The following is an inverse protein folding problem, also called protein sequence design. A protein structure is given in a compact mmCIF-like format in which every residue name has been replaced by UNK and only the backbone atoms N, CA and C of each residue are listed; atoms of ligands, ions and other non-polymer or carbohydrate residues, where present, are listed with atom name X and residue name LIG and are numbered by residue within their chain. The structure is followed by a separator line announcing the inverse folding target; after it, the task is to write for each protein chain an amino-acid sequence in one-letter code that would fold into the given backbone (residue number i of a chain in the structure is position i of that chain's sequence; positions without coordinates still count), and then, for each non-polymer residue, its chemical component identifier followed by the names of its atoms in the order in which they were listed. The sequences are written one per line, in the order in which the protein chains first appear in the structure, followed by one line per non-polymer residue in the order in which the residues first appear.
data_IF_987576148545
#
_entry.id   IF_987576148545
#
_cell.length_a   1.000
_cell.length_b   1.000
_cell.length_c   1.000
_cell.angle_alpha   90.00
_cell.angle_beta   90.00
_cell.angle_gamma   90.00
#
_symmetry.space_group_name_H-M   'P 1'
#
loop_
_entity.id
_entity.type
_entity.pdbx_description
1 polymer ?
#
# COMPACT_ATOMS: atom_id res chain seq x y z
N UNK A 1 13.90 4.92 0.09
CA UNK A 1 13.83 5.30 0.95
C UNK A 1 12.39 6.20 -0.14
N UNK A 2 11.90 6.53 0.94
CA UNK A 2 10.48 6.96 0.41
C UNK A 2 10.52 8.27 0.90
N UNK A 3 10.48 9.36 -0.03
CA UNK A 3 10.26 10.46 0.47
C UNK A 3 8.46 11.45 0.67
N UNK A 4 8.08 11.54 1.71
CA UNK A 4 7.03 12.22 1.77
C UNK A 4 6.66 13.43 1.41
N UNK A 5 6.10 14.41 0.68
CA UNK A 5 6.01 15.58 0.50
C UNK A 5 5.24 16.01 1.84
N UNK A 6 5.75 17.76 2.23
CA UNK A 6 4.75 18.12 3.13
C UNK A 6 3.63 18.75 2.21
N UNK A 7 2.35 18.31 1.85
CA UNK A 7 1.76 17.95 0.64
C UNK A 7 0.36 18.03 0.80
N UNK A 8 -0.60 19.14 0.70
CA UNK A 8 -1.71 18.79 0.10
C UNK A 8 -2.45 17.79 -0.87
N UNK A 9 -3.12 17.10 -0.44
CA UNK A 9 -3.68 16.07 -1.59
C UNK A 9 -4.91 15.45 -1.28
N UNK A 10 -5.82 15.63 -2.51
CA UNK A 10 -7.35 15.56 -2.88
C UNK A 10 -7.75 14.60 -3.52
N UNK A 11 -8.16 13.64 -3.23
CA UNK A 11 -8.91 12.94 -2.22
C UNK A 11 -7.83 12.55 -1.26
N UNK A 12 -8.16 13.06 0.14
CA UNK A 12 -7.46 12.62 2.03
C UNK A 12 -7.20 11.05 0.74
N UNK A 13 -6.11 10.30 1.99
CA UNK A 13 -5.95 8.87 1.73
C UNK A 13 -7.16 8.34 2.33
N UNK A 14 -7.61 8.62 3.56
CA UNK A 14 -8.96 8.52 4.06
C UNK A 14 -10.02 8.39 3.43
N UNK A 15 -10.44 9.50 2.84
CA UNK A 15 -11.51 9.71 1.45
C UNK A 15 -11.26 8.62 0.45
N UNK A 16 -10.18 8.77 0.07
CA UNK A 16 -10.00 7.86 -0.89
C UNK A 16 -10.44 6.13 -0.48
N UNK A 17 -9.89 5.81 0.55
CA UNK A 17 -10.27 4.50 1.04
C UNK A 17 -11.50 3.81 1.28
N UNK A 18 -12.35 5.18 2.04
CA UNK A 18 -13.57 5.16 1.88
C UNK A 18 -14.42 4.82 0.87
N UNK A 19 -14.39 5.70 0.16
CA UNK A 19 -15.18 5.82 -1.77
C UNK A 19 -14.19 4.19 -2.07
N UNK A 20 -13.60 3.55 -1.88
CA UNK A 20 -13.34 2.85 -2.75
C UNK A 20 -13.63 1.95 -1.94
N UNK A 21 -13.75 1.60 -0.81
CA UNK A 21 -14.58 0.35 0.31
C UNK A 21 -16.26 0.11 -0.20
N UNK A 22 -16.11 1.82 -0.02
CA UNK A 22 -17.84 1.94 -0.43
C UNK A 22 -18.29 1.08 -1.65
N UNK A 23 -17.88 1.12 -2.28
CA UNK A 23 -17.71 0.90 -3.83
C UNK A 23 -17.59 -0.57 -4.73
N UNK A 24 -16.58 -1.20 -3.64
CA UNK A 24 -16.65 -2.48 -3.79
C UNK A 24 -17.53 -3.88 -2.60
N UNK A 25 -17.88 -4.69 -3.31
CA UNK A 25 -18.78 -5.54 -2.29
C UNK A 25 -18.19 -6.33 -1.40
N UNK A 26 -17.35 -6.64 -0.61
CA UNK A 26 -16.29 -7.20 0.77
C UNK A 26 -16.50 -6.03 1.57
N UNK A 27 -16.58 -4.68 0.81
CA UNK A 27 -16.42 -3.56 1.49
C UNK A 27 -16.76 -3.35 2.82
N UNK A 28 -17.78 -3.87 3.18
CA UNK A 28 -18.97 -3.96 4.04
C UNK A 28 -19.16 -2.28 4.48
N UNK A 29 -20.56 -1.72 5.12
CA UNK A 29 -20.85 -0.28 5.21
C UNK A 29 -20.16 -0.19 6.87
N UNK A 30 -19.37 1.02 6.88
CA UNK A 30 -19.35 1.33 8.57
C UNK A 30 -17.99 2.47 8.21
N UNK A 31 -17.42 3.30 9.57
CA UNK A 31 -16.81 4.22 9.59
C UNK A 31 -15.52 3.43 9.58
N UNK A 32 -14.26 4.14 8.45
CA UNK A 32 -12.73 3.62 8.50
C UNK A 32 -11.88 4.59 9.23
N UNK A 33 -11.27 3.72 9.81
CA UNK A 33 -10.02 4.41 11.02
C UNK A 33 -8.80 4.41 9.66
N UNK A 34 -8.14 4.86 9.93
CA UNK A 34 -6.34 4.61 9.06
C UNK A 34 -5.85 3.86 10.36
N UNK A 35 -5.56 3.19 10.37
CA UNK A 35 -4.23 2.14 10.73
C UNK A 35 -2.87 2.67 11.02
N UNK A 36 -2.30 2.74 9.54
CA UNK A 36 -1.17 3.49 8.93
C UNK A 36 -0.97 3.43 7.37
N UNK A 37 -0.12 3.11 6.93
CA UNK A 37 0.71 2.71 5.79
C UNK A 37 2.23 2.03 5.50
N UNK A 38 2.34 1.63 4.70
CA UNK A 38 4.23 1.34 4.48
C UNK A 38 3.99 1.59 3.21
N UNK A 39 5.22 1.54 2.78
CA UNK A 39 6.06 1.88 1.75
C UNK A 39 7.06 0.92 0.57
N UNK A 40 7.22 0.71 -0.40
CA UNK A 40 8.13 -0.06 -1.11
C UNK A 40 8.71 0.93 -2.42
N UNK A 41 9.95 1.14 -2.16
CA UNK A 41 10.90 1.48 -3.04
C UNK A 41 10.86 1.22 -4.58
N UNK A 42 10.22 1.75 -5.66
CA UNK A 42 10.15 1.47 -7.00
C UNK A 42 11.88 1.64 -7.30
N UNK A 43 12.34 0.41 -7.71
CA UNK A 43 13.77 0.85 -8.85
C UNK A 43 13.73 1.88 -9.60
N UNK A 44 12.81 2.21 -10.40
CA UNK A 44 13.11 3.20 -11.11
C UNK A 44 12.57 4.24 -10.62
N UNK A 45 12.05 4.97 -9.79
CA UNK A 45 11.71 5.99 -8.60
C UNK A 45 10.21 6.24 -9.26
N UNK A 46 9.44 5.98 -10.41
CA UNK A 46 8.27 6.78 -11.23
C UNK A 46 7.25 6.32 -10.31
N UNK A 47 6.87 5.10 -9.37
CA UNK A 47 5.56 4.59 -9.06
C UNK A 47 5.83 4.62 -7.72
N UNK A 48 5.00 4.99 -6.90
CA UNK A 48 4.44 5.22 -5.57
C UNK A 48 3.85 3.62 -5.40
N UNK A 49 4.71 2.76 -4.37
CA UNK A 49 4.40 1.76 -4.07
C UNK A 49 3.24 1.86 -2.57
N UNK A 50 2.68 1.68 -2.26
CA UNK A 50 1.88 1.89 -0.97
C UNK A 50 1.07 0.73 -0.18
N UNK A 51 1.22 0.17 0.73
CA UNK A 51 0.02 -0.26 1.45
C UNK A 51 -0.47 0.50 2.76
N UNK A 52 -1.48 0.31 2.52
CA UNK A 52 -2.65 0.98 3.58
C UNK A 52 -3.44 0.07 4.10
N UNK A 53 -3.07 -0.07 5.61
CA UNK A 53 -3.96 -0.87 6.83
C UNK A 53 -4.84 0.49 6.97
N UNK A 54 -6.03 -0.07 7.72
CA UNK A 54 -7.58 0.55 7.85
C UNK A 54 -8.21 -0.38 8.92
N UNK A 55 -9.09 0.06 9.68
CA UNK A 55 -10.02 -0.75 10.08
C UNK A 55 -11.27 -0.05 9.82
N UNK A 56 -12.35 -1.73 9.66
CA UNK A 56 -13.94 -1.09 9.36
C UNK A 56 -14.77 -1.91 9.79
N UNK A 57 -15.69 -1.76 10.96
CA UNK A 57 -16.43 -2.89 11.57
C UNK A 57 -15.34 -3.58 12.00
N UNK A 58 -14.84 -3.32 12.91
CA UNK A 58 -13.64 -4.19 13.90
C UNK A 58 -13.06 -5.63 12.86
N UNK A 59 -12.86 -4.95 11.57
CA UNK A 59 -11.80 -5.56 10.57
C UNK A 59 -10.94 -4.68 10.49
N UNK A 60 -10.06 -5.43 10.43
CA UNK A 60 -8.39 -4.58 9.85
C UNK A 60 -8.49 -5.26 8.14
N UNK A 61 -8.77 -4.40 7.68
CA UNK A 61 -8.54 -4.21 5.96
C UNK A 61 -7.19 -3.93 5.57
N UNK A 62 -6.88 -4.36 3.99
CA UNK A 62 -5.40 -3.85 3.96
C UNK A 62 -5.67 -3.67 1.96
N UNK A 63 -5.57 -2.06 1.82
CA UNK A 63 -5.38 -1.34 0.56
C UNK A 63 -4.51 -1.26 -0.26
N UNK A 64 -3.71 -2.35 -0.89
CA UNK A 64 -2.54 -2.09 -1.78
C UNK A 64 -2.29 -1.10 -2.26
N UNK A 65 -2.09 -0.27 -2.75
CA UNK A 65 -1.80 0.85 -4.10
C UNK A 65 -1.25 0.91 -4.95
N UNK A 66 -1.23 1.58 -6.21
CA UNK A 66 0.31 2.61 -6.83
C UNK A 66 -0.25 4.06 -7.05
N UNK A 67 0.21 4.72 -6.69
CA UNK A 67 0.54 6.10 -7.26
C UNK A 67 1.08 6.39 -8.87
N UNK A 68 0.69 6.53 -9.92
CA UNK A 68 1.19 7.31 -11.29
C UNK A 68 1.45 8.19 -11.08
N UNK A 69 2.51 9.14 -12.03
CA UNK A 69 2.37 10.55 -12.59
C UNK A 69 1.20 10.41 -13.91
N UNK A 70 0.67 9.55 -14.33
CA UNK A 70 -0.14 9.37 -15.81
C UNK A 70 -0.79 7.67 -15.74
N UNK A 71 -2.42 7.79 -16.12
CA UNK A 71 -2.80 6.32 -16.55
C UNK A 71 -1.98 5.39 -16.69
N UNK A 72 -1.97 4.06 -16.46
CA UNK A 72 -1.92 2.80 -16.61
C UNK A 72 -2.49 2.25 -17.74
N UNK A 73 -1.63 2.11 -19.22
CA UNK A 73 -2.69 1.64 -19.75
C UNK A 73 -3.05 0.43 -19.97
N UNK A 74 -4.42 -0.07 -20.24
CA UNK A 74 -5.00 -1.52 -20.48
C UNK A 74 -5.22 -2.30 -17.94
N UNK A 75 -5.15 -1.02 -17.77
CA UNK A 75 -6.23 -1.20 -16.51
C UNK A 75 -7.21 -0.15 -15.94
N UNK A 76 -7.72 0.27 -16.77
CA UNK A 76 -8.74 1.02 -16.49
C UNK A 76 -9.72 0.71 -15.56
N UNK A 77 -9.54 -0.90 -15.30
CA UNK A 77 -11.13 -1.37 -14.30
C UNK A 77 -10.48 -1.50 -12.68
N UNK A 78 -8.92 -1.17 -12.92
CA UNK A 78 -8.89 -1.34 -11.57
C UNK A 78 -7.88 -0.07 -11.18
N UNK A 79 -8.45 1.43 -11.96
CA UNK A 79 -8.23 2.53 -11.53
C UNK A 79 -9.54 3.24 -9.92
N UNK A 80 -8.52 3.31 -8.87
CA UNK A 80 -9.58 3.22 -7.83
C UNK A 80 -9.61 4.73 -7.86
N UNK A 81 -8.76 5.78 -8.32
CA UNK A 81 -9.00 7.22 -8.06
C UNK A 81 -8.21 7.79 -8.88
N UNK A 82 -8.38 9.50 -9.10
CA UNK A 82 -7.53 10.08 -9.32
C UNK A 82 -7.11 11.12 -8.14
N UNK A 83 -6.10 11.29 -8.04
CA UNK A 83 -5.55 12.52 -7.05
C UNK A 83 -5.06 13.73 -7.06
N UNK A 84 -5.00 14.98 -7.11
CA UNK A 84 -4.20 15.90 -7.11
C UNK A 84 -3.33 16.00 -5.92
N UNK A 85 -2.09 15.89 -6.45
CA UNK A 85 -0.58 16.14 -5.00
C UNK A 85 -0.61 17.48 -5.16
N UNK A 86 -0.28 18.35 -4.43
CA UNK A 86 0.23 20.27 -4.41
C UNK A 86 1.63 19.86 -4.66
N UNK A 87 2.26 19.20 -4.46
CA UNK A 87 3.84 18.90 -5.12
C UNK A 87 4.01 18.17 -6.52
N UNK A 88 3.13 17.07 -6.54
CA UNK A 88 3.76 15.99 -7.81
C UNK A 88 2.55 16.22 -8.93
N UNK A 89 1.74 16.93 -8.54
CA UNK A 89 0.78 16.78 -9.67
C UNK A 89 -0.22 16.13 -9.67
N UNK A 90 -1.33 15.73 -10.58
CA UNK A 90 -2.05 14.45 -10.77
C UNK A 90 -1.37 13.52 -10.66
N UNK A 91 -2.31 12.24 -10.12
CA UNK A 91 -1.89 10.69 -9.45
C UNK A 91 -2.74 10.41 -9.95
N UNK A 92 -2.68 8.97 -10.90
CA UNK A 92 -3.82 8.23 -10.98
C UNK A 92 -3.34 6.79 -9.63
N UNK A 93 -4.31 6.76 -8.90
CA UNK A 93 -4.25 5.46 -8.07
C UNK A 93 -5.01 4.19 -8.39
N UNK A 94 -4.10 3.40 -8.68
CA UNK A 94 -4.55 1.72 -8.66
C UNK A 94 -4.50 0.62 -7.69
N UNK A 95 -5.41 -0.57 -7.50
CA UNK A 95 -5.19 -1.54 -7.46
C UNK A 95 -3.92 -2.06 -7.47
N UNK A 96 -2.83 -2.09 -6.34
CA UNK A 96 -1.59 -3.11 -6.52
C UNK A 96 -1.46 -4.25 -6.91
N UNK A 97 -2.37 -5.12 -7.22
CA UNK A 97 -2.62 -6.28 -7.77
C UNK A 97 -2.21 -6.37 -9.76
N UNK A 98 -2.63 -5.27 -10.14
CA UNK A 98 -3.31 -4.60 -11.89
C UNK A 98 -1.71 -4.03 -11.52
N UNK A 99 -0.77 -3.20 -10.79
CA UNK A 99 0.65 -2.68 -11.17
C UNK A 99 1.78 -3.68 -11.24
N UNK A 100 1.88 -3.76 -12.22
CA UNK A 100 3.47 -4.82 -12.21
C UNK A 100 4.38 -4.20 -11.50
N UNK A 101 4.78 -2.96 -11.07
CA UNK A 101 5.64 -2.51 -10.24
C UNK A 101 5.34 -2.90 -9.29
N UNK A 102 4.26 -2.67 -8.37
CA UNK A 102 3.81 -3.06 -7.27
C UNK A 102 3.77 -4.44 -7.39
N UNK A 103 3.39 -5.49 -8.16
CA UNK A 103 3.07 -7.12 -7.94
C UNK A 103 5.30 -7.41 -7.66
N UNK A 104 5.94 -6.86 -8.58
CA UNK A 104 7.97 -6.94 -8.47
C UNK A 104 7.77 -6.47 -7.24
N UNK A 105 7.58 -5.15 -6.68
CA UNK A 105 8.20 -4.74 -5.33
C UNK A 105 7.90 -6.01 -4.12
N UNK A 106 6.57 -6.46 -3.77
CA UNK A 106 5.72 -7.24 -3.10
C UNK A 106 6.29 -8.60 -3.10
N UNK A 107 6.93 -8.63 -4.57
CA UNK A 107 7.88 -10.31 -4.84
C UNK A 107 8.83 -10.52 -4.28
N UNK A 108 10.03 -8.83 -4.85
CA UNK A 108 11.07 -8.72 -4.30
C UNK A 108 10.65 -8.91 -2.29
N UNK A 109 10.40 -8.60 -1.96
CA UNK A 109 9.55 -8.60 -0.78
C UNK A 109 10.14 -9.28 0.35
N UNK A 110 9.29 -10.71 -0.25
CA UNK A 110 8.39 -11.98 -0.17
C UNK A 110 9.85 -12.61 -0.03
N UNK A 111 10.86 -12.21 -1.17
CA UNK A 111 12.16 -13.00 -1.40
C UNK A 111 13.03 -12.70 -0.34
N UNK A 112 12.74 -11.34 0.17
CA UNK A 112 14.01 -11.09 1.12
C UNK A 112 15.03 -10.12 0.38
N UNK A 113 14.98 -9.80 -1.36
CA UNK A 113 15.37 -8.52 -1.89
C UNK A 113 15.00 -7.58 -2.09
N UNK A 114 14.22 -7.17 -1.10
CA UNK A 114 13.64 -5.56 -0.81
C UNK A 114 13.16 -5.55 0.51
N UNK A 115 14.12 -4.43 1.47
CA UNK A 115 13.31 -3.90 2.44
C UNK A 115 12.03 -2.97 2.50
N UNK A 116 11.37 -3.19 3.71
CA UNK A 116 10.35 -1.83 3.45
C UNK A 116 10.98 -0.44 3.38
N UNK A 117 10.55 0.51 3.12
CA UNK A 117 11.23 1.65 2.58
C UNK A 117 11.13 2.70 3.97
N UNK A 118 12.13 3.03 4.20
CA UNK A 118 12.49 4.37 5.46
C UNK A 118 11.61 5.83 4.75
N UNK A 119 10.89 6.41 5.44
CA UNK A 119 9.73 6.95 5.66
C UNK A 119 10.45 8.19 6.18
N UNK A 120 10.48 9.35 4.99
CA UNK A 120 11.24 10.61 4.87
C UNK A 120 10.70 11.51 5.21
N UNK A 121 9.96 12.68 5.61
CA UNK A 121 8.92 13.78 5.38
C UNK A 121 10.14 15.20 4.53
N UNK A 122 10.05 15.81 3.58
CA UNK A 122 9.99 17.04 2.98
C UNK A 122 9.70 17.99 3.49
N UNK A 123 9.99 18.93 4.32
CA UNK A 123 9.29 19.88 4.85
C UNK A 123 9.59 21.22 3.86
N UNK A 124 8.23 22.11 4.13
CA UNK A 124 8.16 23.46 3.11
C UNK A 124 9.67 24.04 3.22
N UNK A 125 10.45 24.55 4.13
CA UNK A 125 11.50 24.66 3.97
C UNK A 125 12.75 24.27 2.93
N UNK A 126 12.64 23.25 2.74
CA UNK A 126 13.41 21.61 1.98
C UNK A 126 14.08 20.87 2.85
N UNK A 127 14.09 20.97 4.19
CA UNK A 127 14.66 20.00 5.33
C UNK A 127 14.20 18.85 5.13
N UNK A 128 14.56 17.66 5.34
CA UNK A 128 14.20 16.51 5.47
C UNK A 128 14.21 15.75 6.83
N UNK A 129 13.63 14.97 7.55
CA UNK A 129 13.39 14.37 8.96
C UNK A 129 12.92 12.83 8.69
N UNK A 130 13.68 12.48 9.02
CA UNK A 130 13.37 10.76 9.08
C UNK A 130 11.31 10.85 10.49
N UNK A 131 11.03 9.85 9.35
CA UNK A 131 9.70 9.42 10.43
C UNK A 131 9.62 8.09 10.37
N UNK A 132 9.06 7.66 11.76
CA UNK A 132 9.35 6.48 11.96
C UNK A 132 8.12 5.63 10.95
N UNK A 133 8.04 4.22 11.16
CA UNK A 133 6.94 3.82 9.93
C UNK A 133 6.07 3.08 10.95
N UNK A 134 5.01 3.51 11.05
CA UNK A 134 4.12 2.88 11.49
C UNK A 134 3.26 1.54 11.49
N UNK A 135 3.76 0.97 10.55
CA UNK A 135 3.42 -0.22 10.39
C UNK A 135 4.83 -1.12 10.20
N UNK A 136 5.40 -1.89 10.36
CA UNK A 136 6.47 -2.79 10.13
C UNK A 136 6.16 -4.05 9.84
N UNK A 137 7.18 -4.68 8.47
CA UNK A 137 7.00 -5.55 7.92
C UNK A 137 7.69 -6.79 8.07
N UNK A 138 7.70 -7.75 7.72
CA UNK A 138 8.38 -8.72 8.27
C UNK A 138 7.78 -10.20 7.21
N UNK A 139 8.81 -10.94 6.96
CA UNK A 139 8.74 -12.19 6.14
C UNK A 139 8.96 -13.21 7.04
N UNK A 140 8.46 -14.21 6.67
CA UNK A 140 8.11 -15.54 7.04
C UNK A 140 8.40 -16.55 6.32
N UNK A 141 8.59 -17.76 6.25
CA UNK A 141 8.81 -19.22 5.41
C UNK A 141 9.67 -18.59 4.46
N UNK A 142 9.39 -19.77 3.29
CA UNK A 142 10.42 -19.82 2.01
C UNK A 142 10.00 -19.32 0.60
N UNK A 143 10.29 -18.42 0.10
CA UNK A 143 9.59 -18.37 -1.16
C UNK A 143 10.10 -18.82 -2.61
N UNK A 144 9.55 -20.48 -2.34
CA UNK A 144 9.94 -21.53 -3.52
C UNK A 144 9.12 -21.12 -4.71
N UNK A 145 7.86 -20.97 -4.37
CA UNK A 145 6.59 -20.53 -4.90
C UNK A 145 6.70 -19.08 -5.91
N UNK A 146 5.73 -18.98 -6.82
CA UNK A 146 6.25 -17.70 -7.93
C UNK A 146 4.46 -16.63 -7.72
N UNK A 147 3.41 -17.68 -7.24
CA UNK A 147 2.26 -16.28 -7.20
C UNK A 147 1.96 -15.90 -6.38
N UNK A 148 1.77 -14.90 -6.35
CA UNK A 148 1.70 -13.75 -5.25
C UNK A 148 0.50 -13.41 -5.07
N UNK A 149 -0.17 -13.67 -3.98
CA UNK A 149 -1.69 -13.35 -3.58
C UNK A 149 -1.45 -12.33 -2.54
N UNK A 150 -2.41 -11.09 -2.30
CA UNK A 150 -2.60 -9.91 -1.24
C UNK A 150 -3.73 -10.69 -0.26
N UNK A 151 -3.97 -10.67 0.45
CA UNK A 151 -4.91 -10.32 1.20
C UNK A 151 -5.66 -9.04 1.58
N UNK A 152 -6.94 -8.91 1.90
CA UNK A 152 -8.48 -8.06 1.35
C UNK A 152 -8.55 -7.73 2.72
N UNK A 153 -8.49 -8.53 3.87
CA UNK A 153 -9.00 -8.80 5.10
C UNK A 153 -8.00 -9.80 5.43
N UNK A 154 -7.23 -8.75 6.79
CA UNK A 154 -6.53 -9.85 7.51
C UNK A 154 -7.37 -10.64 8.35
N UNK A 155 -8.10 -10.47 8.78
CA UNK A 155 -9.08 -11.76 9.34
C UNK A 155 -8.86 -13.29 8.74
N UNK A 156 -8.71 -12.83 7.64
CA UNK A 156 -9.34 -14.22 6.77
C UNK A 156 -7.67 -13.68 5.50
N UNK A 157 -6.98 -14.26 6.27
CA UNK A 157 -5.21 -13.74 4.78
C UNK A 157 -5.23 -14.79 4.27
N UNK A 158 -4.85 -14.40 3.16
CA UNK A 158 -4.16 -15.58 2.22
C UNK A 158 -3.29 -16.91 2.84
N UNK A 159 -3.17 -17.58 2.41
CA UNK A 159 -2.02 -18.79 2.57
C UNK A 159 -0.95 -18.85 1.63
N UNK A 160 0.42 -19.60 2.10
CA UNK A 160 1.39 -19.51 0.84
C UNK A 160 2.74 -19.89 2.01
N UNK A 161 3.82 -20.51 0.99
CA UNK A 161 5.07 -20.78 1.65
C UNK A 161 6.07 -19.79 1.94
N UNK A 162 5.82 -18.33 1.46
CA UNK A 162 6.28 -16.81 2.28
C UNK A 162 5.38 -16.14 2.51
N UNK A 163 5.17 -15.52 3.50
CA UNK A 163 4.26 -14.49 4.07
C UNK A 163 4.78 -12.92 4.38
N UNK A 164 4.30 -12.19 3.93
CA UNK A 164 4.47 -11.02 4.32
C UNK A 164 3.59 -10.30 5.68
N UNK A 165 4.11 -10.14 6.98
CA UNK A 165 3.14 -9.65 7.78
C UNK A 165 3.42 -8.42 8.12
N UNK A 166 2.46 -7.73 8.21
CA UNK A 166 2.74 -6.25 8.59
C UNK A 166 2.16 -6.04 10.11
N UNK A 167 2.75 -5.37 11.28
CA UNK A 167 2.80 -5.38 12.65
C UNK A 167 1.86 -3.65 12.39
N UNK A 168 1.19 -3.52 13.61
CA UNK A 168 1.00 -1.96 14.04
C UNK A 168 0.55 -1.89 15.08
N UNK A 169 0.25 -0.84 15.78
CA UNK A 169 -0.81 -0.43 17.46
C UNK A 169 -1.81 -1.35 17.31
N UNK A 170 -1.68 -2.65 17.97
CA UNK A 170 -3.10 -2.96 18.46
C UNK A 170 -3.24 -4.82 17.40
N UNK A 171 -2.47 -4.68 16.75
CA UNK A 171 -2.43 -6.13 15.98
C UNK A 171 -1.16 -6.18 15.04
N UNK A 172 -1.28 -7.95 14.46
CA UNK A 172 -0.46 -8.10 13.02
C UNK A 172 -1.56 -8.48 12.08
N UNK A 173 -0.78 -9.44 10.79
CA UNK A 173 -1.61 -9.70 10.00
C UNK A 173 -1.02 -9.97 8.51
N UNK A 174 -1.43 -11.26 8.10
CA UNK A 174 -0.59 -11.78 6.72
C UNK A 174 -1.12 -10.50 5.55
N UNK A 175 -0.34 -9.65 4.95
CA UNK A 175 -0.48 -8.69 3.80
C UNK A 175 -0.23 -9.35 2.65
N UNK A 176 0.28 -10.05 2.51
CA UNK A 176 0.56 -10.77 1.20
C UNK A 176 1.19 -12.14 1.43
N UNK A 177 0.96 -12.97 0.31
CA UNK A 177 1.57 -14.54 0.15
C UNK A 177 2.65 -14.83 -1.28
N UNK A 178 2.95 -16.14 -1.12
CA UNK A 178 3.55 -16.68 -2.49
C UNK A 178 2.93 -18.02 -2.03
N UNK A 179 2.67 -18.43 -2.93
CA UNK A 179 1.49 -19.79 -3.49
C UNK A 179 1.47 -19.91 -4.49
#
# INVERSE_FOLDING_TARGET
MALLHQATITPTKLELVTEYLDSVPWGEAGEVEMLGGYRFDDPDGEVGVEGLLVERAGRPLHIPVTYRAAPLPGADEYLIATMKHSVLGDRWVYEAAADPVAVDCYTRALRGEQPQASLEVRMADGTVVPRDNPIRLRVEGDAATQALAFSDDLSSPVSGSARLIASWDGGEGIVAALR
#
